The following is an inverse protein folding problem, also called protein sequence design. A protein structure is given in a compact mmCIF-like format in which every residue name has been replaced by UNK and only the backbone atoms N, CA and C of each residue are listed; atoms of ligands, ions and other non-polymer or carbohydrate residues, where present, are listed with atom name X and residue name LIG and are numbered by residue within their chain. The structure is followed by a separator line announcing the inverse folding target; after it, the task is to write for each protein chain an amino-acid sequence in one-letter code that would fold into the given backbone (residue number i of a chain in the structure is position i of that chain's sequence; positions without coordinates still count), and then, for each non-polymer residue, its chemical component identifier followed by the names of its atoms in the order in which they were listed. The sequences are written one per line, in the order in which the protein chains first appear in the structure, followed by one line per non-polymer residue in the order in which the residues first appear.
data_IF_446218549223
#
_entry.id   IF_446218549223
#
_cell.length_a   1.000
_cell.length_b   1.000
_cell.length_c   1.000
_cell.angle_alpha   90.00
_cell.angle_beta   90.00
_cell.angle_gamma   90.00
#
_symmetry.space_group_name_H-M   'P 1'
#
loop_
_entity.id
_entity.type
_entity.pdbx_description
1 polymer ?
#
# COMPACT_ATOMS: atom_id res chain seq x y z
N UNK A 1 0.87 -24.21 4.47
CA UNK A 1 1.05 -23.28 5.39
C UNK A 1 0.61 -22.21 5.29
N UNK A 2 -0.04 -21.98 6.16
CA UNK A 2 -0.91 -20.69 6.57
C UNK A 2 -0.06 -19.48 6.37
N UNK A 3 -0.64 -18.56 5.50
CA UNK A 3 0.14 -16.92 5.58
C UNK A 3 -1.05 -15.96 5.23
N UNK A 4 -0.57 -15.10 6.31
CA UNK A 4 -1.61 -13.98 6.44
C UNK A 4 -1.08 -13.00 5.86
N UNK A 5 -1.07 -11.83 5.22
CA UNK A 5 -0.38 -10.55 5.38
C UNK A 5 -0.99 -9.62 6.22
N UNK A 6 -0.86 -8.69 6.62
CA UNK A 6 -1.38 -7.82 7.69
C UNK A 6 -2.16 -6.33 7.31
N UNK A 7 -2.79 -6.83 6.66
CA UNK A 7 -4.20 -5.82 6.30
C UNK A 7 -5.50 -5.89 7.07
N UNK A 8 -5.60 -5.72 8.15
CA UNK A 8 -6.74 -5.66 9.05
C UNK A 8 -8.24 -5.39 8.13
N UNK A 9 -7.75 -4.24 7.65
CA UNK A 9 -9.50 -3.78 6.81
C UNK A 9 -9.83 -5.18 5.91
N UNK A 10 -9.03 -5.98 5.57
CA UNK A 10 -9.83 -7.25 4.56
C UNK A 10 -10.73 -8.12 5.62
N UNK A 11 -10.71 -7.94 6.79
CA UNK A 11 -11.73 -8.58 7.92
C UNK A 11 -12.60 -7.74 8.22
N UNK A 12 -12.33 -6.31 8.36
CA UNK A 12 -13.24 -5.27 9.26
C UNK A 12 -14.38 -5.07 8.39
N UNK A 13 -15.59 -5.31 9.49
CA UNK A 13 -16.89 -5.05 8.54
C UNK A 13 -17.19 -3.87 8.36
N UNK A 14 -16.66 -2.97 8.40
CA UNK A 14 -16.71 -1.19 7.99
C UNK A 14 -16.79 -1.12 6.87
N UNK A 15 -15.16 -1.84 6.43
CA UNK A 15 -14.90 -1.86 4.80
C UNK A 15 -15.71 -2.63 4.29
N UNK A 16 -15.78 -3.68 4.45
CA UNK A 16 -16.26 -5.04 3.98
C UNK A 16 -17.26 -4.64 3.47
N UNK A 17 -18.56 -4.41 3.50
CA UNK A 17 -19.89 -3.70 3.25
C UNK A 17 -19.88 -2.74 2.27
N UNK A 18 -18.99 -2.04 2.66
CA UNK A 18 -18.96 -0.81 1.25
C UNK A 18 -18.46 -1.56 0.30
N UNK A 19 -17.37 -2.23 0.45
CA UNK A 19 -16.70 -2.75 -1.05
C UNK A 19 -17.51 -3.74 -1.43
N UNK A 20 -18.22 -4.66 -0.71
CA UNK A 20 -19.35 -5.46 -1.80
C UNK A 20 -20.88 -4.22 -2.03
N UNK A 21 -20.85 -3.59 -1.30
CA UNK A 21 -21.93 -2.92 -2.12
C UNK A 21 -21.13 -2.45 -3.59
N UNK A 22 -20.13 -1.85 -3.72
CA UNK A 22 -19.67 -1.36 -4.74
C UNK A 22 -19.31 -2.86 -6.09
N UNK A 23 -18.66 -4.16 -5.44
CA UNK A 23 -18.53 -5.12 -6.00
C UNK A 23 -19.62 -5.99 -6.75
N UNK A 24 -21.04 -6.20 -5.90
CA UNK A 24 -22.62 -6.42 -6.24
C UNK A 24 -22.93 -5.36 -6.83
N UNK A 25 -22.24 -4.15 -7.24
CA UNK A 25 -23.44 -3.24 -8.31
C UNK A 25 -24.24 -2.81 -7.76
N UNK A 26 -24.65 -2.53 -6.47
CA UNK A 26 -25.69 -1.69 -5.74
C UNK A 26 -25.64 -0.36 -6.03
N UNK A 27 -24.79 0.36 -5.97
CA UNK A 27 -24.42 1.63 -6.43
C UNK A 27 -23.96 2.24 -7.81
N UNK A 28 -24.43 0.82 -8.46
CA UNK A 28 -24.26 1.13 -10.22
C UNK A 28 -22.82 0.93 -10.38
N UNK A 29 -22.22 1.14 -11.81
CA UNK A 29 -20.94 1.14 -12.08
C UNK A 29 -19.80 2.22 -11.95
N UNK A 30 -18.65 1.42 -11.57
CA UNK A 30 -17.66 2.33 -11.12
C UNK A 30 -17.25 3.61 -11.81
N UNK A 31 -17.01 4.85 -11.89
CA UNK A 31 -16.56 5.66 -12.62
C UNK A 31 -15.08 5.98 -12.45
N UNK A 32 -14.60 5.48 -11.61
CA UNK A 32 -13.52 5.78 -10.64
C UNK A 32 -13.50 5.55 -9.17
N UNK A 33 -12.02 5.72 -8.70
CA UNK A 33 -11.59 5.84 -7.35
C UNK A 33 -10.94 7.01 -6.72
N UNK A 34 -10.72 7.80 -5.30
CA UNK A 34 -9.91 8.76 -4.88
C UNK A 34 -8.96 8.11 -3.91
N UNK A 35 -8.16 8.18 -3.91
CA UNK A 35 -7.19 7.34 -2.48
C UNK A 35 -6.78 8.78 -2.06
N UNK A 36 -6.64 9.15 -0.29
CA UNK A 36 -5.51 9.78 -0.05
C UNK A 36 -4.72 9.21 1.45
N UNK A 37 -3.56 9.29 0.98
CA UNK A 37 -2.50 8.36 1.87
C UNK A 37 -2.05 9.66 3.25
N UNK A 38 -1.80 9.55 4.08
CA UNK A 38 -1.04 10.27 5.17
C UNK A 38 0.48 10.41 4.19
N UNK A 39 1.12 11.56 4.27
CA UNK A 39 2.76 11.81 3.84
C UNK A 39 3.44 11.81 4.83
N UNK A 40 5.02 12.13 4.52
CA UNK A 40 5.83 12.27 5.95
C UNK A 40 5.65 12.81 6.59
N UNK A 41 5.22 14.36 6.40
CA UNK A 41 5.39 14.91 7.45
C UNK A 41 3.72 14.97 8.65
N UNK A 42 3.35 13.77 8.46
CA UNK A 42 2.16 13.34 9.85
C UNK A 42 3.18 12.62 11.05
N UNK A 43 4.35 12.20 10.38
CA UNK A 43 5.62 11.62 11.38
C UNK A 43 6.80 12.67 11.82
N UNK A 44 6.45 14.15 11.14
CA UNK A 44 7.51 15.36 11.30
C UNK A 44 8.14 15.60 12.91
N UNK A 45 7.39 15.30 13.68
CA UNK A 45 7.97 15.12 15.23
C UNK A 45 9.02 14.24 15.51
N UNK A 46 9.60 13.39 14.52
CA UNK A 46 11.05 12.88 14.62
C UNK A 46 11.84 13.13 13.67
N UNK A 47 12.68 13.89 14.24
CA UNK A 47 13.83 15.10 13.24
C UNK A 47 14.52 13.76 12.41
N UNK A 48 14.26 13.88 11.11
CA UNK A 48 14.95 13.29 9.92
C UNK A 48 16.11 14.17 9.51
N UNK A 49 17.07 13.91 10.68
CA UNK A 49 18.38 13.63 10.09
C UNK A 49 19.23 13.18 9.53
N UNK A 50 20.25 13.52 8.12
CA UNK A 50 21.25 12.71 7.72
C UNK A 50 22.42 12.69 8.30
N UNK A 51 22.38 13.41 9.70
CA UNK A 51 23.80 13.73 10.34
C UNK A 51 23.78 12.01 11.23
N UNK A 52 25.83 11.99 11.24
CA UNK A 52 26.18 10.74 11.43
C UNK A 52 26.64 10.86 12.46
N UNK A 53 26.77 9.78 13.37
CA UNK A 53 27.19 9.64 14.57
C UNK A 53 27.85 8.49 14.91
N UNK A 54 28.93 8.31 16.64
CA UNK A 54 29.32 7.21 16.47
C UNK A 54 28.33 6.17 17.19
N UNK A 55 28.40 5.19 16.87
CA UNK A 55 27.73 3.91 17.75
C UNK A 55 27.48 4.06 18.72
N UNK A 56 25.97 3.82 19.23
CA UNK A 56 26.11 4.00 20.90
C UNK A 56 26.37 3.59 21.34
N UNK A 57 27.33 2.89 22.75
CA UNK A 57 27.51 1.79 23.46
C UNK A 57 27.10 1.04 23.32
N UNK A 58 25.75 0.90 23.77
CA UNK A 58 24.82 -0.52 23.77
C UNK A 58 24.87 -1.04 21.97
N UNK A 59 24.88 -0.57 21.34
CA UNK A 59 24.92 -0.99 19.82
C UNK A 59 26.05 -1.38 19.51
N UNK A 60 26.73 -2.80 19.52
CA UNK A 60 28.14 -3.23 18.31
C UNK A 60 27.59 -2.90 17.01
N UNK A 61 28.90 -3.06 16.58
CA UNK A 61 29.35 -2.80 14.92
C UNK A 61 28.08 -3.99 14.37
N UNK A 62 28.38 -5.20 14.66
CA UNK A 62 27.57 -6.81 14.49
C UNK A 62 26.34 -6.34 14.61
N UNK A 63 25.89 -5.81 15.44
CA UNK A 63 24.58 -5.60 15.33
C UNK A 63 23.44 -4.62 14.40
N UNK A 64 24.42 -3.67 14.28
CA UNK A 64 24.62 -2.37 13.36
C UNK A 64 24.06 -3.16 11.78
N UNK A 65 25.33 -3.94 11.44
CA UNK A 65 25.54 -4.93 10.06
C UNK A 65 24.17 -5.75 9.95
N UNK A 66 23.53 -6.63 11.22
CA UNK A 66 22.67 -6.87 10.94
C UNK A 66 21.39 -6.31 11.17
N UNK A 67 21.03 -5.30 11.71
CA UNK A 67 19.93 -4.37 11.80
C UNK A 67 19.53 -4.14 9.98
N UNK A 68 21.23 -3.34 9.22
CA UNK A 68 20.79 -3.10 7.91
C UNK A 68 20.48 -4.26 6.85
N UNK A 69 20.81 -5.41 7.76
CA UNK A 69 20.65 -6.79 6.28
C UNK A 69 20.79 -7.06 5.43
N UNK A 70 20.48 -7.04 4.34
CA UNK A 70 20.95 -7.09 2.93
C UNK A 70 20.89 -6.35 2.39
N UNK A 71 20.62 -4.57 3.10
CA UNK A 71 20.65 -3.30 2.34
C UNK A 71 21.70 -2.81 1.78
N UNK A 72 22.40 -2.27 0.77
CA UNK A 72 23.80 -1.47 0.59
C UNK A 72 24.26 -0.50 1.87
N UNK A 73 25.28 -1.17 2.36
CA UNK A 73 25.50 -0.23 3.33
C UNK A 73 26.16 1.15 2.92
N UNK A 74 26.27 2.29 4.03
CA UNK A 74 26.98 3.24 3.92
C UNK A 74 28.88 3.45 3.24
N UNK A 75 29.19 3.56 2.92
CA UNK A 75 30.42 3.77 2.20
C UNK A 75 31.16 3.42 3.24
N UNK A 76 31.66 4.55 4.51
CA UNK A 76 32.12 4.82 5.64
C UNK A 76 31.66 4.00 6.63
N UNK A 77 30.58 2.97 6.72
CA UNK A 77 29.75 2.15 7.57
C UNK A 77 29.25 3.16 8.72
N UNK A 78 28.67 4.72 8.10
CA UNK A 78 28.03 5.57 9.14
C UNK A 78 26.82 4.82 9.46
N UNK A 79 26.70 5.43 11.12
CA UNK A 79 25.57 5.15 11.71
C UNK A 79 25.03 6.32 11.66
N UNK A 80 23.67 6.35 11.45
CA UNK A 80 23.09 7.47 11.59
C UNK A 80 21.81 7.40 11.61
N UNK A 81 21.86 7.92 13.21
CA UNK A 81 20.53 7.82 14.45
C UNK A 81 19.04 7.54 13.58
N UNK A 82 19.14 8.71 13.00
CA UNK A 82 17.54 9.00 11.82
C UNK A 82 17.42 7.36 11.63
N UNK A 83 17.97 6.58 11.17
CA UNK A 83 17.69 5.93 10.18
C UNK A 83 17.26 4.85 11.01
N UNK A 84 17.79 4.64 12.90
CA UNK A 84 17.49 3.44 13.58
C UNK A 84 16.15 3.75 14.35
N UNK A 85 15.84 5.28 14.12
CA UNK A 85 14.59 5.10 14.57
C UNK A 85 13.70 4.94 14.24
N UNK A 86 13.10 4.10 14.96
CA UNK A 86 11.25 2.95 14.71
C UNK A 86 10.69 3.52 13.83
N UNK A 87 10.64 4.38 13.47
CA UNK A 87 9.92 5.28 12.45
C UNK A 87 10.77 5.99 11.59
N UNK A 88 11.45 6.32 11.43
CA UNK A 88 12.26 7.46 10.17
C UNK A 88 12.95 6.19 8.98
N UNK A 89 13.77 4.72 9.36
CA UNK A 89 13.43 3.94 8.50
C UNK A 89 12.96 3.84 7.19
N UNK A 90 11.55 3.80 7.42
CA UNK A 90 10.26 4.02 6.59
C UNK A 90 10.66 4.82 5.35
N UNK A 91 11.37 5.55 4.93
CA UNK A 91 11.47 6.82 4.32
C UNK A 91 13.19 7.11 3.57
N UNK A 92 13.87 5.85 4.36
CA UNK A 92 14.67 5.46 3.80
C UNK A 92 14.35 4.57 2.56
N UNK A 93 15.47 4.70 0.86
CA UNK A 93 14.60 4.06 -0.37
C UNK A 93 15.59 2.61 0.18
N UNK A 94 16.39 2.48 0.93
CA UNK A 94 17.32 0.99 1.45
C UNK A 94 16.44 -0.15 2.30
N UNK A 95 15.38 0.87 2.93
CA UNK A 95 14.90 -0.05 4.12
C UNK A 95 13.35 0.02 3.83
N UNK A 96 12.76 1.05 3.36
CA UNK A 96 11.64 1.26 3.48
C UNK A 96 11.80 1.81 1.66
N UNK A 97 9.80 2.02 1.86
CA UNK A 97 9.16 2.43 0.76
C UNK A 97 8.37 3.76 0.88
N UNK A 98 8.56 4.43 1.95
CA UNK A 98 7.85 5.84 2.36
C UNK A 98 6.36 5.27 2.55
N UNK A 99 5.75 6.38 2.29
CA UNK A 99 4.16 6.44 2.92
C UNK A 99 3.64 6.07 1.73
N UNK A 100 3.68 5.91 0.57
CA UNK A 100 2.99 5.00 -0.40
C UNK A 100 2.90 3.80 -0.49
N UNK A 101 3.57 3.14 -0.41
CA UNK A 101 3.42 1.49 0.13
C UNK A 101 3.15 1.41 1.40
N UNK A 102 3.44 2.17 2.82
CA UNK A 102 3.24 1.96 4.33
C UNK A 102 1.88 2.13 4.95
N UNK A 103 1.01 2.79 4.15
CA UNK A 103 -0.37 3.30 4.46
C UNK A 103 -1.21 3.24 3.64
N UNK A 104 -0.65 3.29 2.17
CA UNK A 104 -1.21 2.66 1.03
C UNK A 104 -1.41 1.71 0.63
N UNK A 105 -0.62 0.54 1.01
CA UNK A 105 -1.04 -1.26 1.41
C UNK A 105 -2.31 -1.07 2.15
N UNK A 106 -3.32 -0.47 3.12
CA UNK A 106 -4.12 -0.33 3.44
C UNK A 106 -5.19 -0.05 2.09
N UNK A 107 -4.81 1.25 1.63
CA UNK A 107 -6.22 1.41 0.87
C UNK A 107 -5.64 0.98 -0.42
N UNK A 108 -5.14 0.34 -0.63
CA UNK A 108 -5.29 -0.17 -2.07
C UNK A 108 -5.75 -1.12 -2.04
N UNK A 109 -5.04 -2.33 -0.65
CA UNK A 109 -6.13 -3.49 -0.81
C UNK A 109 -7.61 -2.87 -0.65
N UNK A 110 -8.32 -2.30 -0.22
CA UNK A 110 -9.66 -1.82 0.09
C UNK A 110 -10.02 -1.44 -1.42
N UNK A 111 -9.11 -1.22 -2.45
CA UNK A 111 -9.37 -0.76 -4.13
C UNK A 111 -9.77 -1.95 -4.59
N UNK A 112 -8.76 -2.60 -4.24
CA UNK A 112 -8.56 -3.82 -5.09
C UNK A 112 -9.86 -4.77 -4.89
N UNK A 113 -10.61 -5.16 -3.69
CA UNK A 113 -11.18 -5.72 -3.25
C UNK A 113 -12.67 -5.00 -3.65
N UNK A 114 -12.94 -3.83 -3.72
CA UNK A 114 -14.02 -2.95 -4.43
C UNK A 114 -13.83 -3.03 -5.55
N UNK A 115 -13.42 -3.26 -6.43
CA UNK A 115 -13.17 -3.76 -7.72
C UNK A 115 -13.24 -4.71 -8.16
N UNK A 116 -13.03 -5.58 -7.50
CA UNK A 116 -12.76 -7.68 -7.65
C UNK A 116 -11.40 -7.71 -8.04
N UNK A 117 -10.02 -6.70 -8.02
CA UNK A 117 -8.86 -6.75 -8.94
C UNK A 117 -8.23 -7.29 -7.89
N UNK A 118 -8.38 -8.22 -6.71
CA UNK A 118 -7.12 -8.73 -6.19
C UNK A 118 -6.06 -9.98 -6.33
N UNK A 119 -6.49 -10.16 -7.33
CA UNK A 119 -5.43 -11.04 -8.29
C UNK A 119 -4.90 -10.99 -9.62
N UNK A 120 -5.15 -9.62 -9.56
CA UNK A 120 -4.05 -8.86 -10.88
C UNK A 120 -3.79 -7.49 -10.09
N UNK A 121 -3.71 -6.36 -11.03
CA UNK A 121 -3.30 -5.24 -10.84
C UNK A 121 -3.45 -3.72 -11.85
N UNK A 122 -3.16 -3.27 -11.98
CA UNK A 122 -3.09 -2.10 -12.69
C UNK A 122 -2.34 -2.25 -14.03
N UNK A 123 -2.56 -1.37 -15.37
CA UNK A 123 -1.78 -1.69 -16.31
C UNK A 123 -0.96 -0.20 -16.73
N UNK A 124 -0.88 0.65 -15.74
CA UNK A 124 -0.52 1.80 -15.68
C UNK A 124 -0.57 2.73 -14.33
N UNK A 125 0.34 3.30 -14.39
CA UNK A 125 0.63 4.31 -12.97
C UNK A 125 0.56 5.60 -14.14
N UNK A 126 -0.09 6.80 -13.78
CA UNK A 126 -0.36 8.12 -14.63
C UNK A 126 -0.40 8.78 -14.15
N UNK A 127 0.06 10.29 -15.26
CA UNK A 127 -0.31 11.69 -13.83
C UNK A 127 0.83 12.04 -13.05
N UNK A 128 2.19 11.10 -12.64
CA UNK A 128 2.88 10.99 -11.48
C UNK A 128 3.29 12.87 -11.45
N UNK A 129 3.33 13.12 -10.18
CA UNK A 129 3.57 14.55 -9.58
C UNK A 129 4.23 14.16 -8.65
N UNK A 130 5.38 14.36 -7.68
CA UNK A 130 6.05 13.84 -6.54
C UNK A 130 7.51 15.10 -6.31
N UNK A 131 7.83 15.11 -5.03
CA UNK A 131 8.77 15.88 -4.53
C UNK A 131 10.01 14.60 -4.53
N UNK A 132 10.08 13.80 -5.11
CA UNK A 132 11.02 12.40 -5.02
C UNK A 132 12.38 12.98 -4.74
N UNK A 133 13.09 13.23 -3.92
CA UNK A 133 14.34 14.03 -3.86
C UNK A 133 15.78 13.22 -4.22
N UNK A 134 16.43 14.06 -5.48
CA UNK A 134 17.60 12.98 -5.95
C UNK A 134 18.91 14.44 -5.16
N UNK A 135 19.96 13.76 -5.32
CA UNK A 135 21.11 14.28 -4.36
C UNK A 135 22.02 13.73 -3.28
N UNK A 136 22.61 13.39 -2.92
CA UNK A 136 23.49 13.37 -1.95
C UNK A 136 23.30 12.68 -0.46
N UNK A 137 22.84 13.78 0.00
CA UNK A 137 22.29 14.53 1.26
C UNK A 137 20.66 13.96 1.32
N UNK A 138 20.25 13.63 0.21
CA UNK A 138 18.31 13.38 0.44
C UNK A 138 18.62 12.03 0.23
N UNK A 139 19.44 11.13 -0.05
CA UNK A 139 19.60 9.24 -0.24
C UNK A 139 19.28 9.01 0.98
N UNK A 140 19.54 9.54 2.00
CA UNK A 140 19.13 9.13 3.15
C UNK A 140 17.38 8.75 3.26
N UNK A 141 16.55 10.15 2.71
CA UNK A 141 15.13 9.80 2.70
C UNK A 141 15.16 10.66 1.32
N UNK A 142 14.90 10.22 0.65
CA UNK A 142 14.19 10.17 -0.56
C UNK A 142 12.93 9.96 -0.81
N UNK A 143 12.09 9.23 0.17
CA UNK A 143 10.66 9.37 -0.28
C UNK A 143 9.74 10.09 -0.59
N UNK A 144 9.06 10.78 -1.66
CA UNK A 144 8.12 12.07 -1.34
C UNK A 144 7.02 12.51 -0.06
N UNK A 145 7.65 13.57 0.24
CA UNK A 145 6.29 13.71 1.12
C UNK A 145 5.50 14.25 0.47
N UNK A 146 5.39 15.01 -0.78
CA UNK A 146 4.02 15.57 -1.68
C UNK A 146 4.18 14.35 -2.74
N UNK A 147 3.04 14.16 -3.36
CA UNK A 147 2.41 13.26 -4.43
C UNK A 147 0.95 12.92 -4.52
N UNK A 148 1.41 12.99 -5.86
CA UNK A 148 -0.51 12.51 -6.72
C UNK A 148 -0.49 12.27 -7.96
N UNK A 149 -0.86 10.78 -8.14
CA UNK A 149 -0.80 10.13 -9.40
C UNK A 149 -2.00 9.43 -9.83
N UNK A 150 -2.33 8.75 -10.60
CA UNK A 150 -3.64 7.89 -11.41
C UNK A 150 -3.09 6.52 -11.41
N UNK A 151 -4.10 5.43 -11.11
CA UNK A 151 -4.00 4.28 -10.81
C UNK A 151 -4.78 4.11 -12.11
N UNK A 152 -4.34 3.46 -13.03
CA UNK A 152 -4.99 2.54 -14.29
C UNK A 152 -5.28 1.33 -14.32
N UNK A 153 -6.45 0.77 -14.51
CA UNK A 153 -7.02 -0.62 -14.54
C UNK A 153 -7.31 -0.69 -15.79
N UNK A 154 -7.07 -2.02 -16.48
CA UNK A 154 -7.63 -2.36 -18.00
C UNK A 154 -8.86 -2.03 -18.19
N UNK A 155 -10.11 -1.92 -17.45
CA UNK A 155 -11.18 -1.77 -17.28
C UNK A 155 -11.69 0.17 -17.93
N UNK A 156 -10.21 0.75 -17.90
CA UNK A 156 -10.72 1.78 -17.98
C UNK A 156 -10.48 3.07 -16.91
N UNK A 157 -10.81 2.30 -15.84
CA UNK A 157 -11.58 3.03 -14.28
C UNK A 157 -9.68 3.15 -13.79
N UNK A 158 -10.22 4.82 -13.59
CA UNK A 158 -8.72 5.44 -12.56
C UNK A 158 -8.86 5.23 -11.26
N UNK A 159 -8.10 5.40 -10.44
CA UNK A 159 -8.11 5.55 -9.15
C UNK A 159 -7.31 6.79 -9.05
N UNK A 160 -7.64 7.98 -8.87
CA UNK A 160 -6.69 9.23 -8.12
C UNK A 160 -6.21 9.04 -6.64
N UNK A 161 -4.36 8.89 -6.48
CA UNK A 161 -4.08 9.24 -5.52
C UNK A 161 -3.42 10.07 -4.81
N UNK A 162 -3.44 10.49 -3.68
CA UNK A 162 -2.89 11.50 -3.50
C UNK A 162 -2.50 11.79 -2.22
N UNK A 163 -1.69 12.77 -1.63
CA UNK A 163 -1.75 12.98 0.20
C UNK A 163 -2.77 13.97 1.01
N UNK A 164 -2.92 13.43 2.10
CA UNK A 164 -3.87 13.99 2.60
C UNK A 164 -3.76 15.33 2.68
N UNK A 165 -5.02 15.90 2.68
CA UNK A 165 -5.04 17.68 3.06
C UNK A 165 -6.33 17.70 4.00
N UNK A 166 -6.19 17.71 4.98
CA UNK A 166 -7.54 17.88 5.90
C UNK A 166 -7.89 19.62 5.74
N UNK A 167 -7.24 20.20 5.63
CA UNK A 167 -7.65 21.51 5.71
C UNK A 167 -8.70 22.06 4.21
N UNK A 168 -8.23 21.54 3.35
CA UNK A 168 -9.63 21.22 2.05
C UNK A 168 -10.07 19.93 1.60
N UNK A 169 -10.63 18.73 3.34
CA UNK A 169 -11.76 18.23 3.03
C UNK A 169 -11.20 16.95 2.43
N UNK A 170 -9.77 16.34 2.70
CA UNK A 170 -8.74 15.60 2.14
C UNK A 170 -8.21 14.87 3.14
N UNK A 171 -9.31 13.98 4.25
CA UNK A 171 -8.72 13.29 4.85
C UNK A 171 -8.18 11.69 4.28
N UNK A 172 -7.96 10.84 5.36
CA UNK A 172 -7.70 9.47 4.83
C UNK A 172 -8.61 8.69 4.47
N UNK A 173 -9.12 8.28 3.50
CA UNK A 173 -9.84 8.11 3.32
C UNK A 173 -10.09 7.43 1.67
N UNK A 174 -10.52 5.49 1.28
CA UNK A 174 -10.37 5.43 -0.15
C UNK A 174 -12.14 5.65 -0.42
N UNK A 175 -13.07 5.87 -1.78
CA UNK A 175 -13.90 6.44 -2.33
C UNK A 175 -13.82 5.51 -3.93
N UNK A 176 -15.20 5.36 -4.03
CA UNK A 176 -15.61 4.95 -5.08
C UNK A 176 -16.45 5.85 -5.89
N UNK A 177 -16.23 6.10 -6.69
CA UNK A 177 -17.03 7.00 -7.90
C UNK A 177 -18.45 6.29 -8.34
N UNK A 178 -19.49 5.67 -8.27
CA UNK A 178 -20.27 5.02 -8.95
C UNK A 178 -21.45 5.79 -9.41
N UNK A 179 -22.08 5.35 -10.19
CA UNK A 179 -23.05 5.61 -10.70
C UNK A 179 -24.24 6.59 -9.98
N UNK A 180 -24.69 5.88 -8.79
CA UNK A 180 -25.35 6.02 -7.90
C UNK A 180 -24.67 7.51 -6.95
N UNK A 181 -23.93 7.80 -7.15
CA UNK A 181 -22.98 8.38 -6.01
C UNK A 181 -21.96 8.14 -5.10
N UNK A 182 -21.10 8.22 -4.33
CA UNK A 182 -20.11 8.00 -3.93
C UNK A 182 -20.17 6.51 -2.79
N UNK A 183 -19.21 5.56 -2.81
CA UNK A 183 -19.34 5.22 -1.85
C UNK A 183 -17.85 5.29 -0.36
N UNK A 184 -17.58 5.65 0.14
CA UNK A 184 -16.90 5.98 1.00
C UNK A 184 -16.28 4.46 2.04
N UNK A 185 -15.16 3.96 2.03
CA UNK A 185 -14.75 3.34 3.01
C UNK A 185 -14.52 4.08 4.37
N UNK A 186 -13.95 2.88 5.38
CA UNK A 186 -14.08 3.21 6.78
C UNK A 186 -14.09 4.66 7.57
N UNK A 187 -13.15 5.74 7.08
CA UNK A 187 -12.99 6.95 7.56
C UNK A 187 -13.93 8.38 7.33
N UNK A 188 -14.57 7.92 5.90
CA UNK A 188 -15.57 8.68 5.43
C UNK A 188 -16.79 8.07 5.75
N UNK A 189 -17.11 8.36 7.31
CA UNK A 189 -18.00 7.55 7.85
C UNK A 189 -19.56 8.31 6.78
N UNK A 190 -20.31 6.76 6.47
CA UNK A 190 -20.97 6.68 6.01
C UNK A 190 -21.51 7.54 4.61
N UNK A 191 -20.73 8.20 3.78
CA UNK A 191 -20.95 8.43 2.41
C UNK A 191 -21.15 7.60 1.70
N UNK A 192 -22.45 7.29 1.55
CA UNK A 192 -23.10 6.47 0.49
C UNK A 192 -24.24 7.06 -0.23
N UNK A 193 -24.47 6.84 -1.32
CA UNK A 193 -25.94 7.56 -1.64
C UNK A 193 -27.05 7.27 -1.32
N UNK A 194 -27.72 8.43 -0.96
CA UNK A 194 -29.08 8.29 -0.46
C UNK A 194 -29.72 7.19 -0.18
N UNK A 195 -30.18 6.48 -1.56
CA UNK A 195 -30.71 4.92 -2.19
C UNK A 195 -30.52 3.82 -1.25
N UNK A 196 -29.15 4.15 -0.53
CA UNK A 196 -28.09 2.93 -0.20
C UNK A 196 -27.84 3.54 1.19
N UNK A 197 -28.33 4.88 2.03
CA UNK A 197 -27.94 5.23 3.40
C UNK A 197 -27.88 3.75 3.95
N UNK A 198 -29.38 3.58 3.82
CA UNK A 198 -29.72 2.27 4.90
C UNK A 198 -29.53 1.09 4.72
N UNK A 199 -28.49 0.94 3.97
CA UNK A 199 -28.13 -0.98 3.31
C UNK A 199 -27.29 -1.13 4.64
N UNK A 200 -27.92 -2.47 4.70
CA UNK A 200 -27.23 -3.46 6.03
C UNK A 200 -26.81 -4.55 5.08
N UNK A 201 -25.95 -5.38 5.54
CA UNK A 201 -25.42 -6.82 5.25
C UNK A 201 -26.47 -7.45 4.91
N UNK A 202 -27.78 -8.00 5.92
CA UNK A 202 -28.62 -8.46 5.75
C UNK A 202 -29.70 -8.38 4.29
N UNK A 203 -28.81 -6.83 3.56
CA UNK A 203 -29.76 -6.91 2.33
C UNK A 203 -28.63 -7.42 1.23
N UNK A 204 -27.70 -8.02 1.31
CA UNK A 204 -27.38 -8.86 0.46
C UNK A 204 -27.85 -10.01 0.32
N UNK A 205 -27.90 -10.79 -1.06
CA UNK A 205 -28.76 -11.72 -1.27
C UNK A 205 -27.52 -12.99 -1.27
N UNK A 206 -28.33 -14.57 -1.39
CA UNK A 206 -27.40 -15.14 -1.99
C UNK A 206 -26.62 -15.54 -3.05
N UNK A 207 -26.81 -14.43 -3.84
CA UNK A 207 -26.31 -14.55 -5.46
C UNK A 207 -25.20 -13.52 -5.46
N UNK A 208 -25.15 -12.36 -4.34
CA UNK A 208 -23.89 -11.67 -4.24
C UNK A 208 -22.61 -12.03 -3.43
N UNK A 209 -21.72 -11.53 -4.57
CA UNK A 209 -20.38 -11.77 -3.87
C UNK A 209 -19.99 -11.51 -2.09
N UNK A 210 -19.79 -12.25 -1.50
CA UNK A 210 -19.21 -11.91 -0.16
C UNK A 210 -17.72 -11.80 -0.05
N UNK A 211 -17.77 -10.91 0.47
CA UNK A 211 -16.14 -11.38 1.19
C UNK A 211 -15.69 -11.96 2.72
N UNK A 212 -14.63 -12.48 2.56
CA UNK A 212 -14.70 -13.14 3.72
C UNK A 212 -15.53 -13.07 4.86
N UNK A 213 -15.78 -13.46 6.13
CA UNK A 213 -16.51 -13.29 7.29
C UNK A 213 -15.59 -14.49 8.22
N UNK A 214 -15.23 -13.72 9.46
CA UNK A 214 -14.99 -14.31 10.72
C UNK A 214 -16.08 -14.85 11.28
N UNK A 215 -16.40 -16.29 11.96
CA UNK A 215 -17.17 -16.90 12.75
C UNK A 215 -17.26 -15.65 13.91
N UNK A 216 -18.18 -14.73 14.08
CA UNK A 216 -19.06 -14.52 15.26
C UNK A 216 -18.40 -13.27 16.11
N UNK A 217 -18.17 -12.25 16.42
CA UNK A 217 -18.31 -11.65 17.55
C UNK A 217 -17.18 -10.76 17.71
N UNK A 218 -16.08 -10.68 17.07
CA UNK A 218 -15.38 -9.83 17.42
C UNK A 218 -15.05 -8.54 16.65
N UNK A 219 -14.49 -7.89 16.72
CA UNK A 219 -14.47 -6.37 16.12
C UNK A 219 -13.14 -5.51 15.72
N UNK A 220 -12.72 -5.54 14.31
CA UNK A 220 -11.64 -4.63 14.59
C UNK A 220 -10.15 -5.80 14.53
N UNK A 221 -9.11 -5.43 14.72
CA UNK A 221 -7.91 -5.86 14.97
C UNK A 221 -7.88 -8.33 15.40
N UNK A 222 -8.84 -8.23 16.00
CA UNK A 222 -8.96 -9.44 16.59
C UNK A 222 -9.51 -10.15 15.42
N UNK A 223 -10.08 -9.64 14.50
CA UNK A 223 -11.18 -10.46 13.33
C UNK A 223 -9.71 -10.94 12.54
N UNK A 224 -8.61 -9.83 12.40
CA UNK A 224 -7.72 -10.45 11.41
C UNK A 224 -7.06 -11.78 11.91
N UNK A 225 -6.41 -11.46 13.27
CA UNK A 225 -5.87 -12.87 13.76
C UNK A 225 -6.66 -13.95 14.43
N UNK A 226 -7.94 -13.85 14.67
CA UNK A 226 -9.12 -15.21 14.45
C UNK A 226 -9.23 -15.47 13.26
N UNK A 227 -8.64 -15.14 11.84
CA UNK A 227 -9.03 -15.60 10.34
C UNK A 227 -7.78 -16.04 10.09
N UNK A 228 -6.54 -15.37 10.44
CA UNK A 228 -5.15 -16.95 10.61
C UNK A 228 -5.39 -17.85 11.79
N UNK A 229 -6.25 -17.97 12.58
CA UNK A 229 -6.16 -19.44 13.35
C UNK A 229 -6.99 -20.01 12.92
N UNK A 230 -8.08 -19.96 12.62
CA UNK A 230 -8.99 -20.42 11.94
C UNK A 230 -8.50 -20.74 10.22
N UNK A 231 -7.99 -20.09 9.37
CA UNK A 231 -7.14 -20.56 8.67
C UNK A 231 -6.21 -21.75 8.96
N UNK A 232 -5.58 -21.91 10.41
CA UNK A 232 -4.58 -22.87 10.21
C UNK A 232 -5.48 -24.13 10.65
N UNK A 233 -6.40 -23.82 11.89
CA UNK A 233 -7.14 -24.78 12.22
C UNK A 233 -8.27 -25.60 11.09
N UNK A 234 -8.78 -25.20 10.55
CA UNK A 234 -9.75 -25.34 9.46
C UNK A 234 -9.00 -25.72 7.83
N UNK A 235 -7.81 -25.18 7.46
CA UNK A 235 -6.97 -25.39 6.54
C UNK A 235 -7.84 -24.49 5.07
N UNK A 236 -8.39 -23.84 5.49
CA UNK A 236 -8.62 -22.71 4.82
C UNK A 236 -8.16 -21.33 3.84
N UNK A 237 -8.15 -20.86 3.15
CA UNK A 237 -7.50 -19.74 2.89
C UNK A 237 -8.29 -18.81 3.68
N UNK A 238 -7.42 -17.89 3.74
CA UNK A 238 -7.16 -16.90 4.77
C UNK A 238 -8.00 -15.21 4.00
N UNK A 239 -8.13 -14.24 4.56
CA UNK A 239 -9.09 -12.67 3.82
C UNK A 239 -7.98 -12.51 3.25
N UNK A 240 -6.70 -12.10 3.96
CA UNK A 240 -5.90 -11.45 2.86
C UNK A 240 -4.35 -12.17 2.64
N UNK A 241 -4.52 -12.54 1.72
CA UNK A 241 -3.47 -14.58 1.20
C UNK A 241 -2.32 -13.45 0.76
N UNK A 242 -0.71 -14.24 0.47
CA UNK A 242 0.18 -13.73 0.29
C UNK A 242 -0.05 -12.99 -1.93
N UNK A 243 -0.53 -13.72 -2.11
CA UNK A 243 -0.83 -13.41 -3.43
C UNK A 243 -1.92 -11.88 -3.41
N UNK A 244 -2.78 -11.86 -2.70
CA UNK A 244 -3.31 -10.81 -2.70
C UNK A 244 -2.67 -9.30 -2.08
N UNK A 245 -1.68 -9.59 -1.13
CA UNK A 245 -1.28 -8.95 -0.66
C UNK A 245 0.13 -8.32 -1.44
N UNK A 246 0.59 -9.35 -2.30
CA UNK A 246 1.69 -8.93 -3.81
C UNK A 246 1.28 -8.39 -4.47
N UNK A 247 -0.10 -8.35 -5.02
CA UNK A 247 -0.58 -7.81 -5.76
C UNK A 247 -0.71 -5.86 -5.46
N UNK A 248 -1.43 -6.09 -4.23
CA UNK A 248 -1.80 -4.51 -3.53
C UNK A 248 -0.31 -3.58 -3.70
N UNK A 249 0.58 -4.67 -2.77
CA UNK A 249 1.62 -3.47 -2.30
C UNK A 249 2.32 -3.32 -3.63
N UNK A 250 2.35 -4.35 -5.05
CA UNK A 250 3.48 -4.07 -6.39
C UNK A 250 2.09 -2.74 -6.55
N UNK A 251 1.05 -2.15 -6.39
CA UNK A 251 0.55 -1.09 -6.77
C UNK A 251 1.67 0.51 -6.55
N UNK A 252 1.61 0.18 -5.18
CA UNK A 252 2.92 1.50 -4.13
C UNK A 252 4.64 1.14 -4.99
N UNK A 253 4.74 -0.28 -5.33
CA UNK A 253 5.87 -0.01 -5.88
C UNK A 253 6.20 0.69 -7.29
N UNK A 254 5.58 0.62 -8.27
CA UNK A 254 4.86 0.91 -9.07
C UNK A 254 5.13 2.30 -9.11
N UNK A 255 4.00 2.98 -8.49
CA UNK A 255 4.36 4.28 -8.66
C UNK A 255 5.66 4.90 -7.84
N UNK A 256 6.64 4.28 -6.72
CA UNK A 256 7.73 4.80 -6.36
C UNK A 256 8.68 4.45 -7.58
N UNK A 257 8.68 3.29 -8.23
CA UNK A 257 9.27 3.88 -9.24
C UNK A 257 8.86 4.69 -10.35
N UNK A 258 7.90 5.14 -10.67
CA UNK A 258 7.79 6.02 -11.36
C UNK A 258 8.01 7.33 -10.90
N UNK A 259 8.30 7.30 -9.46
CA UNK A 259 8.04 8.93 -9.25
C UNK A 259 9.94 8.84 -8.87
N UNK A 260 10.25 8.17 -8.31
CA UNK A 260 12.01 7.85 -8.52
C UNK A 260 12.71 7.92 -10.14
N UNK A 261 12.65 7.50 -11.30
CA UNK A 261 12.36 7.63 -12.42
C UNK A 261 12.30 9.10 -12.57
N UNK A 262 11.61 10.09 -12.19
CA UNK A 262 11.33 11.43 -12.37
C UNK A 262 10.01 11.48 -13.71
N UNK A 263 9.25 10.30 -14.05
CA UNK A 263 8.49 10.52 -14.88
C UNK A 263 6.98 10.61 -14.88
N UNK A 264 6.44 11.24 -15.79
CA UNK A 264 5.06 11.23 -15.42
C UNK A 264 3.95 9.86 -15.22
N UNK A 265 4.07 8.69 -16.08
CA UNK A 265 3.97 7.35 -16.40
C UNK A 265 4.90 6.45 -16.31
N UNK A 266 4.13 5.38 -16.58
CA UNK A 266 4.55 4.25 -16.58
C UNK A 266 4.07 3.21 -16.85
N UNK A 267 3.78 2.20 -17.90
CA UNK A 267 3.25 1.00 -18.04
C UNK A 267 3.55 0.16 -17.67
N UNK A 268 2.14 -1.25 -17.20
CA UNK A 268 2.80 -1.87 -16.60
C UNK A 268 1.85 -3.12 -17.12
N UNK A 269 2.61 -4.35 -17.36
CA UNK A 269 1.68 -5.83 -17.78
C UNK A 269 1.57 -6.41 -15.82
N UNK A 270 0.07 -6.65 -15.42
CA UNK A 270 0.20 -7.33 -14.25
C UNK A 270 0.19 -8.67 -14.84
N UNK A 271 0.14 -9.28 -15.59
CA UNK A 271 0.41 -10.48 -16.04
C UNK A 271 1.78 -11.54 -15.75
N UNK A 272 2.39 -10.80 -16.75
CA UNK A 272 3.97 -10.60 -17.27
C UNK A 272 4.78 -10.26 -15.97
N UNK A 273 4.31 -9.47 -14.80
CA UNK A 273 4.42 -8.48 -14.05
C UNK A 273 5.65 -7.99 -14.34
N UNK A 274 5.71 -6.86 -15.06
CA UNK A 274 7.13 -5.93 -15.50
C UNK A 274 6.44 -4.97 -16.32
N UNK A 275 7.04 -4.01 -16.31
CA UNK A 275 7.22 -2.62 -17.05
C UNK A 275 7.57 -2.96 -18.41
N UNK A 276 6.13 -2.25 -19.52
CA UNK A 276 6.56 -2.47 -21.04
C UNK A 276 6.20 -0.72 -21.21
N UNK A 277 6.63 -0.96 -22.89
CA UNK A 277 6.64 0.82 -23.43
C UNK A 277 8.37 1.09 -23.49
N UNK A 278 7.91 2.52 -23.68
CA UNK A 278 9.38 3.14 -23.41
C UNK A 278 10.50 3.32 -22.48
N UNK A 279 10.11 3.38 -20.82
CA UNK A 279 11.09 2.64 -20.16
C UNK A 279 11.10 1.54 -19.40
N UNK A 280 10.82 0.29 -20.00
CA UNK A 280 10.41 -0.35 -19.81
C UNK A 280 11.89 -1.25 -19.43
N UNK A 281 13.13 -1.16 -19.57
CA UNK A 281 14.04 -2.05 -19.77
C UNK A 281 15.01 -0.87 -18.47
N UNK A 282 14.80 0.10 -18.26
CA UNK A 282 15.56 0.82 -16.98
C UNK A 282 14.33 0.52 -15.93
N UNK A 283 13.06 0.96 -15.80
CA UNK A 283 11.75 0.78 -14.88
C UNK A 283 12.67 -0.84 -14.35
N UNK A 284 12.39 -2.02 -15.57
CA UNK A 284 12.55 -3.15 -14.93
C UNK A 284 13.70 -3.84 -13.81
N UNK A 285 14.69 -2.87 -14.05
CA UNK A 285 16.23 -3.16 -12.75
C UNK A 285 15.51 -2.79 -11.71
N UNK A 286 14.44 -1.81 -11.40
CA UNK A 286 14.42 -1.86 -10.05
C UNK A 286 13.27 -2.62 -9.42
N UNK A 287 12.97 -3.90 -10.07
CA UNK A 287 12.17 -4.85 -9.59
C UNK A 287 12.69 -5.91 -8.82
N UNK A 288 14.26 -5.24 -8.60
CA UNK A 288 14.74 -6.63 -7.83
C UNK A 288 15.95 -5.46 -7.15
N UNK A 289 16.20 -5.73 -6.05
CA UNK A 289 18.14 -5.15 -5.32
C UNK A 289 19.05 -6.28 -5.02
N UNK A 290 19.93 -5.61 -5.52
CA UNK A 290 21.36 -6.47 -5.08
C UNK A 290 20.87 -6.53 -3.54
N UNK A 291 21.36 -7.82 -3.17
CA UNK A 291 21.75 -8.23 -1.86
C UNK A 291 23.46 -7.78 -1.37
N UNK A 292 23.62 -7.13 -0.35
CA UNK A 292 25.06 -7.33 0.48
C UNK A 292 24.61 -7.93 1.70
N UNK A 293 26.63 -7.82 1.84
CA UNK A 293 26.47 -8.52 3.40
C UNK A 293 26.16 -10.40 3.43
N UNK A 294 26.61 -10.81 2.71
CA UNK A 294 26.74 -12.12 2.42
C UNK A 294 24.83 -12.87 2.22
N UNK A 295 24.32 -11.53 1.76
CA UNK A 295 22.53 -12.16 2.09
C UNK A 295 22.67 -12.63 0.44
N UNK A 296 21.68 -13.34 0.28
CA UNK A 296 21.32 -14.38 -1.32
C UNK A 296 19.60 -14.61 -0.81
N UNK A 297 18.99 -13.61 -1.65
CA UNK A 297 18.20 -14.88 -2.07
C UNK A 297 17.82 -16.21 -1.83
N UNK A 298 16.54 -16.57 -1.52
CA UNK A 298 16.24 -17.20 -1.37
C UNK A 298 15.63 -18.23 -2.99
N UNK A 299 16.38 -18.71 -3.74
CA UNK A 299 16.23 -19.56 -5.22
C UNK A 299 15.50 -20.38 -4.32
N UNK A 300 13.91 -20.31 -4.97
CA UNK A 300 12.96 -21.16 -4.95
C UNK A 300 12.72 -22.38 -6.14
#
# INVERSE_FOLDING_TARGET
VTFQVGNQGSTNPKYRLSEEIVLNGYAGAVKGATICIPACDHWAGHGRSAARAPLPRYFTKEAWDMWQGPARHWEDDAYIPSIHDPTCWRFNSRYGGGMIPDFGAHEFDQLQRGLGTQLTGPVAIENMESDYATGSDRDVFSWPGEFKFDVVYESGIRCHVRKIDKANGWPRQTIFHCEKGDVGSYDYKGKRPECLKNFKESDLTEKDIRLYRPNDGHDGSEFHESDFLDGIYEGRAVASTCEMGHRTISIAHLANICARMQLKSLKWDPKAERFVGAYADEANRFLSVEYHNGFRPFMV
#
